data_IF_129690530448
#
_entry.id   IF_129690530448
#
_cell.length_a   1.000
_cell.length_b   1.000
_cell.length_c   1.000
_cell.angle_alpha   90.00
_cell.angle_beta   90.00
_cell.angle_gamma   90.00
#
_symmetry.space_group_name_H-M   'P 1'
#
loop_
_entity.id
_entity.type
_entity.pdbx_description
1 polymer ?
#
# COMPACT_ATOMS: atom_id res chain seq x y z
N UNK A 1 6.16 1.01 -27.50
CA UNK A 1 5.78 2.59 -25.83
C UNK A 1 4.50 2.20 -25.55
N UNK A 2 3.59 2.14 -26.06
CA UNK A 2 2.55 1.98 -25.55
C UNK A 2 2.24 0.95 -24.70
N UNK A 3 2.34 -0.23 -24.83
CA UNK A 3 2.48 -1.40 -23.15
C UNK A 3 3.08 -1.02 -22.45
N UNK A 4 4.42 -0.45 -22.14
CA UNK A 4 5.25 0.36 -21.32
C UNK A 4 4.31 1.17 -20.61
N UNK A 5 3.52 1.95 -21.12
CA UNK A 5 2.85 2.84 -20.66
C UNK A 5 1.31 2.33 -20.29
N UNK A 6 0.59 1.47 -20.43
CA UNK A 6 -0.40 0.85 -19.92
C UNK A 6 0.18 0.13 -18.68
N UNK A 7 1.51 -0.10 -18.26
CA UNK A 7 1.97 -0.68 -17.71
C UNK A 7 2.76 0.23 -15.93
N UNK A 8 1.95 1.38 -16.05
CA UNK A 8 2.26 2.46 -15.47
C UNK A 8 1.31 2.96 -14.80
N UNK A 9 0.30 3.17 -15.94
CA UNK A 9 -1.09 3.48 -15.19
C UNK A 9 -2.21 2.48 -14.11
N UNK A 10 -2.09 1.51 -14.64
CA UNK A 10 -2.66 0.36 -14.08
C UNK A 10 -1.85 -0.38 -12.59
N UNK A 11 -1.13 0.12 -11.68
CA UNK A 11 -0.47 0.26 -11.02
C UNK A 11 -0.43 0.83 -9.84
N UNK A 12 -1.58 1.95 -9.90
CA UNK A 12 -1.34 3.13 -9.22
C UNK A 12 -2.36 2.41 -7.90
N UNK A 13 -2.53 1.12 -7.79
CA UNK A 13 -3.32 0.56 -6.92
C UNK A 13 -2.66 -0.58 -6.05
N UNK A 14 -1.56 -0.21 -5.89
CA UNK A 14 -0.90 -0.44 -4.88
C UNK A 14 -1.36 0.50 -2.96
N UNK A 15 -2.05 0.52 -3.03
CA UNK A 15 -2.67 0.93 -1.44
C UNK A 15 -2.04 0.14 -0.60
N UNK A 16 -1.09 -0.54 -0.91
CA UNK A 16 -0.06 -0.79 0.05
C UNK A 16 1.24 -0.37 0.05
N UNK A 17 1.65 0.75 0.61
CA UNK A 17 2.53 1.60 0.49
C UNK A 17 3.62 0.00 1.42
N UNK A 18 3.57 -0.72 0.90
CA UNK A 18 4.94 -1.80 0.75
C UNK A 18 6.26 -0.84 0.22
N UNK A 19 6.55 0.14 1.11
CA UNK A 19 7.88 0.57 1.48
C UNK A 19 8.83 0.00 1.38
N UNK A 20 8.60 -2.23 0.46
CA UNK A 20 9.70 -2.71 0.93
C UNK A 20 10.41 -2.85 0.26
N UNK A 21 11.87 -1.85 0.82
CA UNK A 21 13.33 -2.10 0.00
C UNK A 21 13.76 -3.53 0.55
N UNK A 22 13.26 -4.41 0.06
CA UNK A 22 13.65 -6.17 -0.05
C UNK A 22 13.77 -6.43 -1.63
N UNK A 23 14.69 -6.15 -1.96
CA UNK A 23 15.13 -7.67 -2.85
C UNK A 23 14.68 -8.77 -2.18
N UNK A 24 13.17 -9.69 -2.95
CA UNK A 24 12.97 -10.62 -2.48
C UNK A 24 14.26 -11.55 -2.70
N UNK A 25 15.56 -11.71 -1.95
CA UNK A 25 16.74 -12.24 -2.54
C UNK A 25 17.30 -12.90 -0.95
N UNK A 26 17.47 -14.20 -1.50
CA UNK A 26 18.64 -14.92 -1.20
C UNK A 26 19.59 -14.40 0.18
N UNK A 27 18.97 -15.62 1.18
CA UNK A 27 20.07 -16.14 2.35
C UNK A 27 21.32 -15.58 2.55
N UNK A 28 20.63 -13.73 2.92
CA UNK A 28 21.95 -12.82 3.15
C UNK A 28 22.05 -11.47 3.71
N UNK A 29 20.95 -11.09 4.09
CA UNK A 29 20.82 -9.70 4.60
C UNK A 29 19.85 -9.19 5.48
N UNK A 30 20.70 -9.90 6.98
CA UNK A 30 19.89 -9.65 8.16
C UNK A 30 19.67 -8.70 9.00
N UNK A 31 20.83 -7.73 8.71
CA UNK A 31 20.96 -6.57 9.10
C UNK A 31 20.12 -4.82 8.40
N UNK A 32 19.67 -5.10 7.36
CA UNK A 32 19.42 -3.92 6.59
C UNK A 32 17.69 -3.82 7.53
N UNK A 33 16.93 -5.67 7.77
CA UNK A 33 15.59 -5.57 8.34
C UNK A 33 15.45 -4.69 9.73
N UNK A 34 16.35 -5.01 10.32
CA UNK A 34 17.02 -4.17 11.63
C UNK A 34 16.97 -2.56 11.81
N UNK A 35 17.80 -2.19 10.94
CA UNK A 35 17.62 -1.24 10.47
C UNK A 35 16.28 0.08 10.23
N UNK A 36 15.85 -1.08 9.18
CA UNK A 36 14.34 -0.59 8.75
C UNK A 36 13.22 -0.40 10.04
N UNK A 37 13.59 -1.69 10.59
CA UNK A 37 12.47 -1.09 12.09
C UNK A 37 12.64 -0.85 12.99
N UNK A 38 14.44 0.15 13.26
CA UNK A 38 15.19 1.46 14.26
C UNK A 38 14.45 2.76 13.26
N UNK A 39 14.08 2.52 12.11
CA UNK A 39 13.70 3.74 11.51
C UNK A 39 12.46 4.40 11.99
N UNK A 40 11.77 2.95 11.66
CA UNK A 40 10.22 3.48 12.09
C UNK A 40 9.73 3.41 13.77
N UNK A 41 10.56 2.69 14.33
CA UNK A 41 10.50 3.42 16.10
C UNK A 41 10.63 4.18 16.66
N UNK A 42 11.62 4.58 16.13
CA UNK A 42 12.78 6.03 16.07
C UNK A 42 12.20 7.14 15.80
N UNK A 43 11.18 7.10 14.29
CA UNK A 43 10.34 8.33 13.74
C UNK A 43 9.29 8.21 14.97
N UNK A 44 8.53 7.46 15.09
CA UNK A 44 7.37 7.44 15.91
C UNK A 44 7.49 7.79 17.66
N UNK A 45 8.84 8.53 18.30
CA UNK A 45 9.25 9.03 19.27
C UNK A 45 8.62 7.94 20.50
N UNK A 46 9.02 6.49 20.22
CA UNK A 46 8.97 5.41 20.90
C UNK A 46 9.53 4.66 22.05
N UNK A 47 10.35 6.27 22.59
CA UNK A 47 11.99 6.06 23.51
C UNK A 47 11.50 5.34 24.56
N UNK A 48 10.02 5.13 25.31
CA UNK A 48 10.06 5.03 26.65
C UNK A 48 9.14 3.83 27.05
N UNK A 49 8.63 2.73 26.15
CA UNK A 49 7.85 1.84 26.67
C UNK A 49 8.51 0.71 26.91
N UNK A 50 8.95 -0.13 25.56
CA UNK A 50 10.07 -1.45 26.61
C UNK A 50 11.18 -1.46 25.75
N UNK A 51 11.78 -1.26 24.79
CA UNK A 51 13.57 -1.77 24.79
C UNK A 51 13.87 -0.79 25.95
N UNK A 52 13.64 0.43 26.52
CA UNK A 52 14.50 1.19 27.69
C UNK A 52 14.01 0.99 29.05
N UNK A 53 12.98 0.27 29.34
CA UNK A 53 12.64 -0.12 31.26
C UNK A 53 13.44 -0.91 31.41
N UNK A 54 13.99 -0.13 32.80
CA UNK A 54 14.74 -0.56 33.63
C UNK A 54 16.30 -1.26 33.42
N UNK A 55 16.88 -0.25 33.52
CA UNK A 55 17.96 -0.01 34.03
C UNK A 55 19.72 -0.30 32.80
N UNK A 56 19.96 1.28 32.95
CA UNK A 56 21.50 1.55 32.10
C UNK A 56 21.94 1.82 30.98
N UNK A 57 22.17 3.11 30.29
CA UNK A 57 22.73 3.51 29.36
C UNK A 57 24.04 2.60 28.57
N UNK A 58 24.10 1.93 29.87
CA UNK A 58 25.52 0.37 29.04
C UNK A 58 25.58 -0.65 28.67
N UNK A 59 24.45 -1.32 28.57
CA UNK A 59 24.10 -2.62 27.72
C UNK A 59 24.50 -2.71 26.29
N UNK A 60 25.43 -3.53 26.06
CA UNK A 60 25.66 -3.53 24.50
C UNK A 60 24.31 -3.69 23.90
N UNK A 61 23.41 -3.93 24.17
CA UNK A 61 21.44 -3.89 22.98
C UNK A 61 21.52 -2.49 22.84
N UNK A 62 21.57 -1.66 24.08
CA UNK A 62 21.15 -0.19 23.63
C UNK A 62 22.23 0.56 23.25
N UNK A 63 23.96 0.24 23.27
CA UNK A 63 24.62 0.94 22.14
C UNK A 63 24.30 0.03 21.34
N UNK A 64 24.28 -1.12 20.74
CA UNK A 64 23.97 -1.38 19.18
C UNK A 64 22.66 -0.70 18.80
N UNK A 65 21.60 -0.53 19.40
CA UNK A 65 20.73 0.39 18.87
C UNK A 65 20.73 2.00 18.81
N UNK A 66 21.88 2.35 19.23
CA UNK A 66 21.93 3.80 18.91
C UNK A 66 22.93 3.64 17.79
N UNK A 67 23.72 3.18 17.82
CA UNK A 67 25.35 2.85 16.71
C UNK A 67 24.39 2.61 15.19
N UNK A 68 23.04 2.20 15.58
CA UNK A 68 22.16 1.46 14.05
C UNK A 68 21.48 2.60 13.61
N UNK A 69 21.21 3.60 14.45
CA UNK A 69 20.19 4.46 14.63
C UNK A 69 21.16 5.77 13.73
N UNK A 70 21.90 5.82 14.52
CA UNK A 70 23.12 6.95 14.02
C UNK A 70 23.18 6.38 12.32
N UNK A 71 23.37 5.33 12.09
CA UNK A 71 24.17 5.33 10.61
C UNK A 71 25.51 4.66 11.03
N UNK A 72 26.20 4.45 11.94
CA UNK A 72 27.68 4.17 12.32
C UNK A 72 27.45 2.55 11.81
N UNK A 73 26.93 1.56 12.26
CA UNK A 73 26.44 -0.18 11.68
C UNK A 73 25.72 0.27 10.35
N UNK A 74 26.68 -0.35 9.58
CA UNK A 74 26.21 -0.53 7.96
C UNK A 74 26.05 -2.40 8.36
N UNK A 75 26.93 -3.18 8.85
CA UNK A 75 27.21 -4.47 8.58
C UNK A 75 27.35 -4.97 9.76
N UNK A 76 27.27 -6.37 9.78
CA UNK A 76 27.45 -7.62 11.07
C UNK A 76 28.93 -7.27 11.19
N UNK A 77 29.56 -7.04 10.70
CA UNK A 77 31.01 -7.38 10.78
C UNK A 77 31.60 -5.89 11.77
N UNK A 78 30.86 -4.91 11.11
CA UNK A 78 31.66 -3.77 11.89
C UNK A 78 30.76 -3.49 13.31
N UNK A 79 29.03 -3.93 13.68
CA UNK A 79 28.97 -4.54 14.66
C UNK A 79 29.79 -5.32 15.95
N UNK A 80 30.42 -6.17 15.18
CA UNK A 80 31.25 -7.16 15.89
C UNK A 80 32.61 -6.39 16.23
N UNK A 81 33.31 -5.86 14.99
CA UNK A 81 34.02 -4.78 15.48
C UNK A 81 33.91 -3.89 16.90
N UNK A 82 32.98 -2.73 16.79
CA UNK A 82 33.06 -2.14 17.34
C UNK A 82 32.19 -2.86 19.37
N UNK A 83 31.62 -3.52 19.06
CA UNK A 83 30.88 -3.93 20.39
C UNK A 83 31.37 -5.43 21.38
N UNK A 84 32.80 -5.89 20.56
CA UNK A 84 33.67 -6.91 20.78
C UNK A 84 34.74 -6.33 20.54
N UNK A 85 35.70 -5.58 20.71
CA UNK A 85 36.96 -5.70 20.25
C UNK A 85 37.77 -6.61 20.90
N UNK A 86 37.76 -7.00 22.36
CA UNK A 86 38.75 -8.36 22.85
C UNK A 86 38.73 -9.37 21.83
N UNK A 87 39.65 -9.87 21.31
CA UNK A 87 39.78 -11.18 20.91
C UNK A 87 39.58 -12.35 21.77
N UNK A 88 38.02 -12.94 21.24
CA UNK A 88 37.61 -13.63 22.26
C UNK A 88 37.16 -14.61 21.50
N UNK A 89 37.08 -16.09 21.47
CA UNK A 89 36.00 -17.64 20.07
C UNK A 89 34.90 -17.44 20.30
N UNK A 90 34.08 -16.78 21.23
CA UNK A 90 32.52 -16.34 20.98
C UNK A 90 31.74 -15.19 20.50
N UNK A 91 32.84 -14.30 20.18
CA UNK A 91 32.43 -12.80 19.48
C UNK A 91 30.82 -13.00 18.82
N UNK A 92 31.16 -13.66 17.84
CA UNK A 92 30.62 -13.67 16.65
C UNK A 92 29.02 -14.27 17.08
N UNK A 93 29.36 -15.63 17.83
CA UNK A 93 27.86 -16.01 18.42
C UNK A 93 27.29 -15.31 19.49
N UNK A 94 27.86 -14.32 20.39
CA UNK A 94 27.48 -13.44 21.14
C UNK A 94 26.71 -12.59 20.58
N UNK A 95 27.28 -12.06 19.78
CA UNK A 95 26.34 -10.73 18.61
C UNK A 95 25.27 -11.10 18.05
N UNK A 96 25.18 -12.24 17.20
CA UNK A 96 23.96 -12.96 16.72
C UNK A 96 22.84 -13.09 17.87
N UNK A 97 23.28 -13.69 19.19
CA UNK A 97 22.07 -13.38 20.10
C UNK A 97 21.80 -11.74 20.67
N UNK A 98 22.99 -11.10 20.57
CA UNK A 98 22.60 -9.91 20.95
C UNK A 98 21.49 -9.38 19.72
N UNK A 99 22.20 -9.73 18.62
CA UNK A 99 21.07 -8.96 17.31
C UNK A 99 19.81 -9.90 17.44
N UNK A 100 19.14 -11.10 17.90
CA UNK A 100 18.07 -11.39 17.74
C UNK A 100 17.56 -11.05 19.05
N UNK A 101 17.63 -10.40 20.05
CA UNK A 101 17.37 -10.17 21.48
C UNK A 101 16.73 -8.19 20.98
N UNK A 102 17.35 -7.81 20.37
CA UNK A 102 17.51 -6.38 19.79
C UNK A 102 16.39 -6.55 18.68
N UNK A 103 16.22 -7.02 17.75
CA UNK A 103 14.78 -7.55 17.10
C UNK A 103 13.80 -8.33 17.05
N UNK A 104 13.88 -8.76 18.58
CA UNK A 104 12.44 -9.35 19.44
C UNK A 104 12.55 -8.16 20.23
N UNK A 105 13.02 -7.33 20.66
CA UNK A 105 12.56 -6.07 21.64
C UNK A 105 12.03 -5.07 20.69
N UNK A 106 12.71 -5.00 19.37
CA UNK A 106 12.10 -3.70 18.69
C UNK A 106 10.60 -4.40 17.91
N UNK A 107 10.78 -5.61 17.43
CA UNK A 107 9.14 -6.15 17.04
C UNK A 107 7.96 -5.57 18.28
N UNK A 108 8.49 -6.47 19.50
CA UNK A 108 7.45 -5.90 20.58
C UNK A 108 7.00 -4.51 20.50
N UNK A 109 7.91 -3.63 20.59
CA UNK A 109 7.98 -2.50 20.49
C UNK A 109 6.99 -1.57 19.47
N UNK A 110 6.86 -2.32 18.50
CA UNK A 110 5.81 -2.30 17.26
C UNK A 110 4.16 -1.97 17.33
N UNK A 111 3.83 -2.82 18.41
CA UNK A 111 2.83 -2.65 19.14
C UNK A 111 2.24 -1.41 20.04
N UNK A 112 3.34 -0.47 20.69
CA UNK A 112 3.31 1.00 21.08
C UNK A 112 3.65 2.07 20.02
N UNK A 113 3.45 1.97 18.72
CA UNK A 113 3.68 2.76 17.71
C UNK A 113 1.88 3.69 18.19
N UNK A 114 1.58 4.88 18.51
CA UNK A 114 0.87 5.61 18.60
C UNK A 114 0.75 6.22 17.43
N UNK A 115 -0.12 5.74 16.35
CA UNK A 115 -0.43 7.01 14.97
C UNK A 115 -1.75 7.40 15.53
N UNK A 116 -1.33 9.04 15.68
CA UNK A 116 -2.93 9.40 16.04
C UNK A 116 -3.45 9.57 14.73
N UNK A 117 -4.95 8.86 14.71
CA UNK A 117 -5.39 8.22 13.49
C UNK A 117 -6.44 9.39 13.16
N UNK A 118 -5.75 9.83 11.59
CA UNK A 118 -6.05 11.32 11.14
C UNK A 118 -7.51 10.24 9.96
N UNK A 119 -8.32 11.00 10.03
CA UNK A 119 -9.62 10.96 9.42
C UNK A 119 -9.30 10.79 7.86
N UNK A 120 -8.65 11.15 7.42
CA UNK A 120 -7.99 11.58 6.05
C UNK A 120 -7.16 10.49 5.76
N UNK A 121 -6.10 9.97 6.70
CA UNK A 121 -5.57 8.73 6.60
C UNK A 121 -6.03 7.09 7.09
N UNK A 122 -6.20 7.07 5.70
CA UNK A 122 -7.58 5.41 5.80
C UNK A 122 -6.39 4.40 6.35
N UNK A 123 -5.46 4.59 6.26
CA UNK A 123 -4.48 3.71 6.72
C UNK A 123 -4.16 3.60 8.42
N UNK A 124 -4.04 4.33 9.29
CA UNK A 124 -3.96 5.00 10.01
C UNK A 124 -5.27 5.06 11.06
N UNK A 125 -6.53 4.88 10.20
CA UNK A 125 -7.65 4.17 10.97
C UNK A 125 -7.99 2.92 10.88
N UNK A 126 -6.99 1.91 9.80
CA UNK A 126 -7.21 0.55 9.55
C UNK A 126 -5.99 0.35 11.00
N UNK A 127 -4.84 1.04 11.12
CA UNK A 127 -4.11 0.39 12.46
C UNK A 127 -5.09 0.82 13.43
N UNK A 128 -5.33 1.61 14.24
CA UNK A 128 -6.25 2.06 15.10
C UNK A 128 -7.16 0.79 15.65
N UNK A 129 -8.03 0.48 14.17
CA UNK A 129 -8.60 -0.83 14.33
C UNK A 129 -8.19 -2.11 14.46
N UNK A 130 -6.93 -2.49 13.74
CA UNK A 130 -6.80 -3.47 14.21
C UNK A 130 -5.67 -3.84 15.42
N UNK A 131 -5.44 -2.33 16.20
CA UNK A 131 -5.00 -1.99 17.26
C UNK A 131 -5.99 -2.36 18.84
N UNK A 132 -7.95 -1.93 18.24
CA UNK A 132 -8.40 -2.17 19.05
C UNK A 132 -8.92 -3.41 19.30
N UNK A 133 -8.64 -4.21 18.12
CA UNK A 133 -9.42 -5.18 17.63
C UNK A 133 -8.34 -6.43 18.87
N UNK A 134 -7.09 -6.25 18.87
CA UNK A 134 -6.20 -7.14 19.48
C UNK A 134 -6.18 -6.42 20.79
N UNK A 135 -6.53 -5.33 21.28
CA UNK A 135 -7.08 -5.32 22.47
C UNK A 135 -8.14 -5.63 23.01
N UNK A 136 -9.10 -6.11 22.50
CA UNK A 136 -10.28 -6.24 22.38
C UNK A 136 -10.32 -7.66 22.65
N UNK A 137 -9.79 -8.50 22.09
CA UNK A 137 -9.36 -9.97 22.10
C UNK A 137 -8.64 -10.62 23.06
N UNK A 138 -7.33 -9.65 23.25
CA UNK A 138 -7.01 -10.13 24.69
C UNK A 138 -7.89 -9.86 26.09
N UNK A 139 -8.50 -8.87 26.12
CA UNK A 139 -9.34 -8.64 27.43
C UNK A 139 -10.67 -9.32 27.32
N UNK A 140 -10.87 -10.37 25.92
CA UNK A 140 -11.55 -11.60 26.08
C UNK A 140 -11.27 -12.51 26.25
N UNK A 141 -9.94 -12.61 26.44
CA UNK A 141 -9.04 -14.19 26.22
C UNK A 141 -9.00 -14.16 28.04
N UNK A 142 -8.94 -12.78 28.45
CA UNK A 142 -8.90 -13.04 30.25
C UNK A 142 -10.31 -13.02 30.72
N UNK A 143 -11.34 -13.50 30.13
CA UNK A 143 -12.61 -13.45 30.75
C UNK A 143 -12.84 -11.72 30.97
N UNK A 144 -12.62 -11.10 30.65
CA UNK A 144 -13.33 -9.62 31.05
C UNK A 144 -14.38 -8.94 29.92
N UNK A 145 -15.34 -10.24 30.00
CA UNK A 145 -16.22 -10.06 28.68
C UNK A 145 -17.59 -8.56 28.44
N UNK A 146 -17.73 -8.60 29.89
CA UNK A 146 -18.37 -6.93 29.14
C UNK A 146 -17.67 -5.80 28.60
N UNK A 147 -16.21 -5.67 29.07
CA UNK A 147 -15.73 -4.50 28.66
C UNK A 147 -15.59 -4.83 27.20
N UNK A 148 -14.91 -5.69 26.95
CA UNK A 148 -14.75 -6.32 25.70
C UNK A 148 -15.56 -6.48 24.75
N UNK A 149 -16.92 -7.17 24.92
CA UNK A 149 -18.34 -6.62 24.36
C UNK A 149 -18.94 -5.11 24.08
N UNK A 150 -18.41 -4.55 25.29
CA UNK A 150 -18.86 -3.22 25.00
C UNK A 150 -17.73 -2.37 24.22
N UNK A 151 -16.45 -2.98 23.81
CA UNK A 151 -15.44 -2.05 22.82
C UNK A 151 -16.12 -2.48 21.46
N UNK A 152 -15.96 -4.09 21.34
CA UNK A 152 -16.47 -4.62 20.16
C UNK A 152 -17.87 -3.91 19.32
N UNK A 153 -18.64 -3.66 20.23
CA UNK A 153 -20.05 -3.32 19.61
C UNK A 153 -19.44 -1.65 19.20
N UNK A 154 -18.86 -0.90 20.03
CA UNK A 154 -18.49 0.46 19.88
C UNK A 154 -17.50 0.70 18.43
N UNK A 155 -16.26 -0.42 18.54
CA UNK A 155 -15.73 -0.45 17.01
C UNK A 155 -16.58 -1.08 16.16
N UNK A 156 -17.46 -1.92 15.87
CA UNK A 156 -17.85 -2.76 14.81
C UNK A 156 -18.93 -1.45 13.97
N UNK A 157 -19.19 -0.57 14.14
CA UNK A 157 -19.95 0.61 13.22
C UNK A 157 -18.88 1.15 12.81
N UNK A 158 -17.60 1.84 13.63
CA UNK A 158 -16.93 1.98 12.53
C UNK A 158 -16.10 1.46 11.83
N UNK A 159 -15.80 -0.08 11.95
CA UNK A 159 -15.59 -0.59 10.73
C UNK A 159 -16.10 -0.82 9.69
N UNK A 160 -17.40 -0.88 9.55
CA UNK A 160 -18.27 -1.42 8.40
C UNK A 160 -18.31 0.03 7.56
N UNK A 161 -18.36 1.51 8.56
CA UNK A 161 -18.32 2.11 8.14
C UNK A 161 -17.12 2.43 6.36
N UNK A 162 -15.78 2.33 7.48
CA UNK A 162 -15.03 2.29 6.53
C UNK A 162 -14.55 0.81 5.62
N UNK A 163 -15.30 -0.28 5.54
CA UNK A 163 -15.60 -1.16 4.89
C UNK A 163 -14.28 -1.92 5.21
N UNK A 164 -13.72 -1.91 6.72
CA UNK A 164 -12.61 -2.97 7.24
C UNK A 164 -13.69 -4.23 7.54
N UNK A 165 -14.05 -5.30 6.47
CA UNK A 165 -14.64 -6.03 6.23
C UNK A 165 -14.07 -7.78 7.02
N UNK A 166 -12.60 -7.69 7.07
CA UNK A 166 -11.87 -8.27 7.84
C UNK A 166 -11.85 -8.61 9.22
N UNK A 167 -11.96 -6.76 9.67
CA UNK A 167 -11.95 -6.55 11.19
C UNK A 167 -13.79 -6.82 11.68
N UNK A 168 -14.38 -6.24 10.80
CA UNK A 168 -16.18 -6.41 10.63
C UNK A 168 -16.17 -8.10 11.36
N UNK A 169 -15.71 -8.79 10.35
CA UNK A 169 -15.89 -10.07 10.78
C UNK A 169 -15.51 -11.16 12.34
N UNK A 170 -14.41 -10.47 12.28
CA UNK A 170 -13.56 -11.01 13.44
C UNK A 170 -14.32 -10.35 14.80
N UNK A 171 -15.07 -9.22 15.02
CA UNK A 171 -15.63 -8.59 15.78
C UNK A 171 -17.47 -9.12 16.27
N UNK A 172 -17.76 -8.85 14.67
CA UNK A 172 -19.14 -9.69 14.96
C UNK A 172 -19.43 -11.45 15.54
N UNK A 173 -18.21 -11.82 15.16
CA UNK A 173 -18.16 -13.49 15.29
C UNK A 173 -17.63 -13.68 16.94
N UNK A 174 -17.19 -12.77 17.51
CA UNK A 174 -16.96 -12.42 18.70
C UNK A 174 -17.61 -11.99 19.54
N UNK A 175 -18.70 -10.94 19.43
CA UNK A 175 -19.70 -10.75 19.49
C UNK A 175 -21.34 -11.63 20.26
N UNK A 176 -20.99 -12.55 18.71
CA UNK A 176 -22.12 -13.57 18.43
C UNK A 176 -21.72 -15.42 19.57
N UNK A 177 -20.12 -15.27 19.90
CA UNK A 177 -19.58 -16.15 20.30
C UNK A 177 -20.26 -15.96 22.20
N UNK A 178 -20.18 -14.36 22.49
CA UNK A 178 -20.27 -13.91 23.80
C UNK A 178 -21.59 -14.02 24.27
N UNK A 179 -22.85 -14.20 23.14
CA UNK A 179 -24.30 -13.88 23.41
C UNK A 179 -24.48 -15.50 23.43
N UNK A 180 -23.69 -16.47 23.33
CA UNK A 180 -23.76 -17.64 23.21
C UNK A 180 -23.44 -18.28 24.53
N UNK A 181 -22.10 -18.26 25.09
CA UNK A 181 -21.57 -18.60 26.24
C UNK A 181 -21.32 -17.98 27.48
N UNK A 182 -21.03 -16.52 27.28
CA UNK A 182 -20.83 -15.68 28.05
C UNK A 182 -22.02 -14.91 28.55
N UNK A 183 -23.09 -14.22 27.99
CA UNK A 183 -23.83 -13.60 28.46
C UNK A 183 -25.20 -13.92 27.60
N UNK A 184 -25.43 -15.39 27.68
CA UNK A 184 -26.96 -15.78 26.51
C UNK A 184 -27.67 -14.83 26.56
N UNK A 185 -28.35 -14.64 25.05
CA UNK A 185 -29.18 -13.83 24.63
C UNK A 185 -29.76 -14.28 23.24
N UNK A 186 -30.78 -15.41 23.24
CA UNK A 186 -31.26 -15.91 21.85
C UNK A 186 -31.16 -14.92 20.39
N UNK A 187 -32.16 -13.79 21.09
CA UNK A 187 -32.24 -12.62 20.35
C UNK A 187 -30.71 -12.21 19.48
N UNK A 188 -29.93 -11.34 20.35
CA UNK A 188 -28.72 -11.19 19.45
C UNK A 188 -28.05 -11.76 19.13
N UNK A 189 -28.05 -13.28 19.43
CA UNK A 189 -27.12 -14.27 18.72
C UNK A 189 -27.90 -14.04 17.39
N UNK A 190 -29.30 -14.24 17.37
CA UNK A 190 -29.85 -14.74 15.85
C UNK A 190 -29.39 -13.02 14.83
N UNK A 191 -29.29 -11.89 15.24
CA UNK A 191 -28.85 -10.58 14.76
C UNK A 191 -27.80 -11.12 14.75
N UNK A 192 -26.77 -10.95 15.20
CA UNK A 192 -25.08 -11.48 14.55
C UNK A 192 -24.77 -12.55 14.50
N UNK A 193 -25.63 -13.71 14.03
CA UNK A 193 -25.50 -14.71 13.50
C UNK A 193 -25.92 -14.23 12.08
N UNK A 194 -27.15 -13.48 11.79
CA UNK A 194 -27.66 -13.24 9.95
C UNK A 194 -26.26 -11.86 9.57
N UNK A 195 -26.06 -10.88 10.62
CA UNK A 195 -25.11 -10.04 10.59
C UNK A 195 -23.47 -10.80 9.92
N UNK A 196 -23.08 -11.85 10.48
CA UNK A 196 -21.75 -12.62 10.23
C UNK A 196 -21.97 -13.17 9.00
N UNK A 197 -23.23 -13.73 8.28
CA UNK A 197 -23.34 -14.07 7.19
C UNK A 197 -23.19 -13.07 6.34
N UNK A 198 -24.12 -12.00 6.21
CA UNK A 198 -23.99 -10.94 5.53
C UNK A 198 -22.64 -10.41 5.61
N UNK A 199 -21.55 -10.21 6.41
CA UNK A 199 -20.38 -9.39 6.23
C UNK A 199 -19.43 -10.88 5.25
N UNK A 200 -19.82 -11.95 5.80
CA UNK A 200 -18.83 -13.27 5.02
C UNK A 200 -19.31 -12.88 3.32
N UNK A 201 -20.48 -12.69 2.89
CA UNK A 201 -21.09 -12.60 1.96
C UNK A 201 -19.93 -11.56 1.22
N UNK A 202 -20.08 -10.20 1.44
CA UNK A 202 -19.77 -9.18 1.10
C UNK A 202 -18.21 -9.20 0.79
N UNK A 203 -17.70 -9.41 2.03
CA UNK A 203 -15.49 -10.42 2.16
C UNK A 203 -15.64 -11.08 1.21
N UNK A 204 -16.10 -12.12 1.04
CA UNK A 204 -15.99 -13.63 -0.43
C UNK A 204 -16.16 -12.52 -1.31
N UNK A 205 -17.04 -11.62 -1.53
CA UNK A 205 -17.14 -11.09 -2.87
C UNK A 205 -15.94 -10.01 -3.52
N UNK A 206 -15.92 -8.99 -1.74
CA UNK A 206 -14.35 -8.78 -2.46
C UNK A 206 -13.06 -9.60 -2.43
N UNK A 207 -12.75 -9.86 -1.92
CA UNK A 207 -11.60 -10.70 -2.41
C UNK A 207 -11.61 -11.59 -3.67
N UNK A 208 -12.47 -12.33 -4.03
CA UNK A 208 -12.75 -12.45 -5.47
C UNK A 208 -12.89 -11.34 -6.84
N UNK A 209 -13.16 -10.37 -6.12
CA UNK A 209 -13.09 -9.13 -6.98
C UNK A 209 -11.56 -7.95 -7.11
N UNK A 210 -10.97 -8.23 -5.65
CA UNK A 210 -9.70 -7.84 -5.63
C UNK A 210 -8.65 -9.29 -6.50
N UNK A 211 -8.94 -10.14 -5.98
CA UNK A 211 -8.12 -11.28 -6.37
C UNK A 211 -8.33 -11.35 -8.63
N UNK A 212 -9.52 -10.97 -9.04
CA UNK A 212 -9.67 -11.23 -10.74
C UNK A 212 -8.74 -9.52 -11.20
N UNK A 213 -8.79 -8.73 -10.08
CA UNK A 213 -8.46 -7.05 -10.81
C UNK A 213 -6.53 -7.84 -10.52
N UNK A 214 -5.96 -8.59 -9.38
CA UNK A 214 -4.98 -8.63 -9.36
C UNK A 214 -4.05 -9.41 -10.48
N UNK A 215 -5.12 -10.60 -10.62
CA UNK A 215 -4.95 -11.17 -12.22
C UNK A 215 -3.86 -10.80 -13.35
N UNK A 216 -5.07 -9.43 -13.48
CA UNK A 216 -5.07 -8.91 -14.74
C UNK A 216 -3.59 -8.28 -14.60
N UNK A 217 -3.72 -7.48 -13.49
CA UNK A 217 -2.77 -6.71 -13.20
C UNK A 217 -0.94 -7.10 -13.24
N UNK A 218 -0.77 -8.35 -12.59
CA UNK A 218 -0.08 -8.89 -12.91
C UNK A 218 0.54 -9.50 -14.34
N UNK A 219 -0.66 -9.87 -14.86
CA UNK A 219 -0.20 -10.10 -16.42
C UNK A 219 0.24 -8.86 -16.68
N UNK A 220 -0.13 -7.70 -17.22
CA UNK A 220 -0.32 -6.42 -17.79
C UNK A 220 1.65 -5.88 -17.28
N UNK A 221 1.69 -6.02 -15.87
CA UNK A 221 3.06 -5.89 -15.89
C UNK A 221 4.23 -6.86 -16.17
N UNK A 222 3.58 -8.04 -16.43
CA UNK A 222 5.10 -9.10 -16.67
C UNK A 222 5.16 -9.14 -18.18
N UNK A 223 3.88 -8.86 -18.81
CA UNK A 223 3.83 -8.90 -20.16
C UNK A 223 5.13 -8.67 -20.81
N UNK A 224 5.59 -8.88 -21.84
CA UNK A 224 6.83 -8.62 -22.78
C UNK A 224 6.55 -8.22 -24.12
N UNK A 225 5.16 -9.06 -24.63
CA UNK A 225 4.48 -8.67 -26.12
C UNK A 225 3.02 -8.51 -25.93
N UNK A 226 2.53 -7.68 -26.78
CA UNK A 226 0.89 -7.67 -27.33
C UNK A 226 -0.11 -8.84 -27.66
N UNK A 227 0.65 -9.98 -27.23
CA UNK A 227 -0.41 -11.22 -27.19
C UNK A 227 -1.03 -11.73 -26.08
N UNK A 228 -1.28 -10.96 -25.19
CA UNK A 228 -2.19 -11.76 -24.36
C UNK A 228 -3.95 -11.11 -24.69
N UNK A 229 -4.54 -12.02 -24.38
CA UNK A 229 -6.24 -11.84 -24.67
C UNK A 229 -6.54 -11.02 -23.03
N UNK A 230 -5.90 -9.93 -22.47
CA UNK A 230 -6.15 -9.60 -21.24
C UNK A 230 -7.25 -8.96 -21.66
N UNK A 231 -7.76 -8.16 -22.65
CA UNK A 231 -9.32 -7.96 -22.93
C UNK A 231 -10.18 -8.79 -22.55
N UNK A 232 -10.16 -9.84 -23.22
CA UNK A 232 -11.12 -10.77 -23.11
C UNK A 232 -11.14 -11.48 -21.60
N UNK A 233 -9.90 -11.62 -21.13
CA UNK A 233 -9.71 -12.57 -19.53
C UNK A 233 -10.83 -11.40 -18.68
N UNK A 234 -10.63 -10.12 -19.34
CA UNK A 234 -11.40 -8.81 -18.45
C UNK A 234 -12.66 -8.95 -18.58
N UNK A 235 -13.45 -9.27 -19.93
CA UNK A 235 -14.63 -9.29 -20.56
C UNK A 235 -15.36 -10.62 -19.58
N UNK A 236 -14.79 -11.62 -19.31
CA UNK A 236 -15.25 -12.57 -18.87
C UNK A 236 -15.37 -12.38 -16.95
N UNK A 237 -14.60 -11.80 -16.53
CA UNK A 237 -14.74 -11.53 -15.41
C UNK A 237 -15.53 -10.17 -14.91
N UNK A 238 -16.14 -9.31 -15.78
CA UNK A 238 -16.85 -8.42 -16.01
C UNK A 238 -18.14 -9.17 -15.76
N UNK A 239 -18.42 -10.15 -16.47
CA UNK A 239 -19.19 -10.84 -16.55
C UNK A 239 -19.84 -11.53 -15.54
N UNK A 240 -18.97 -12.28 -14.89
CA UNK A 240 -19.34 -12.87 -13.30
C UNK A 240 -19.43 -12.13 -12.44
N UNK A 241 -18.43 -10.92 -12.33
CA UNK A 241 -18.74 -10.09 -10.81
C UNK A 241 -20.20 -9.15 -11.19
N UNK A 242 -20.51 -8.73 -12.82
CA UNK A 242 -21.81 -8.01 -12.93
C UNK A 242 -22.77 -8.66 -12.69
N UNK A 243 -23.03 -10.08 -12.48
CA UNK A 243 -24.29 -10.93 -11.64
C UNK A 243 -24.63 -10.47 -10.64
N UNK A 244 -23.51 -10.50 -9.76
CA UNK A 244 -23.38 -10.62 -8.13
C UNK A 244 -23.28 -8.54 -7.79
N UNK A 245 -23.11 -7.96 -8.74
CA UNK A 245 -23.35 -6.48 -8.33
C UNK A 245 -24.83 -6.45 -7.95
N UNK A 246 -24.98 -5.36 -6.82
CA UNK A 246 -26.48 -4.75 -6.42
C UNK A 246 -26.38 -3.25 -5.99
N UNK A 247 -27.12 -2.42 -6.47
CA UNK A 247 -27.47 -0.97 -5.73
C UNK A 247 -26.73 -1.26 -4.84
N UNK A 248 -26.28 -1.64 -3.78
CA UNK A 248 -26.13 -1.66 -2.49
C UNK A 248 -24.69 -2.12 -2.60
N UNK A 249 -23.64 -2.54 -3.14
CA UNK A 249 -22.05 -2.93 -3.50
C UNK A 249 -21.63 -1.90 -2.78
N UNK A 250 -20.49 -2.49 -2.06
CA UNK A 250 -19.50 -1.85 -1.33
C UNK A 250 -18.82 -1.03 -2.23
N UNK A 251 -18.24 -0.06 -1.49
CA UNK A 251 -17.44 1.28 -2.48
C UNK A 251 -16.29 0.09 -2.73
N UNK A 252 -15.60 -0.31 -2.21
CA UNK A 252 -13.82 -1.53 -2.72
C UNK A 252 -14.50 -2.23 -3.05
N UNK A 253 -15.76 -2.73 -3.48
CA UNK A 253 -16.08 -4.03 -4.80
C UNK A 253 -16.55 -3.14 -6.19
N UNK A 254 -16.88 -1.96 -6.00
CA UNK A 254 -17.63 -1.17 -7.03
C UNK A 254 -15.97 -1.03 -7.62
N UNK A 255 -15.20 -0.40 -7.10
CA UNK A 255 -13.88 0.12 -7.36
C UNK A 255 -13.03 -1.06 -8.30
N UNK A 256 -12.80 -2.22 -7.31
CA UNK A 256 -12.09 -3.50 -8.38
C UNK A 256 -12.84 -3.74 -9.78
N UNK A 257 -14.16 -3.92 -9.62
CA UNK A 257 -15.06 -3.93 -10.58
C UNK A 257 -15.19 -2.88 -12.12
N UNK A 258 -15.00 -1.64 -11.40
CA UNK A 258 -15.10 -0.74 -12.18
C UNK A 258 -13.26 -0.41 -12.84
N UNK A 259 -12.50 -0.78 -12.23
CA UNK A 259 -10.72 -0.83 -12.39
C UNK A 259 -11.16 -2.20 -13.69
N UNK A 260 -11.52 -3.41 -13.19
CA UNK A 260 -11.77 -4.40 -14.78
C UNK A 260 -12.02 -4.01 -15.89
N UNK A 261 -13.35 -3.30 -16.00
CA UNK A 261 -13.55 -2.92 -17.11
C UNK A 261 -13.30 -1.74 -17.51
N UNK A 262 -12.36 -0.54 -17.11
CA UNK A 262 -11.14 0.33 -17.32
C UNK A 262 -10.21 -0.57 -18.16
N UNK A 263 -9.50 -2.13 -17.12
CA UNK A 263 -8.73 -2.41 -18.12
C UNK A 263 -8.95 -3.37 -19.28
N UNK A 264 -10.36 -3.42 -19.78
CA UNK A 264 -11.08 -4.47 -20.84
C UNK A 264 -11.27 -3.07 -21.95
N UNK A 265 -11.27 -1.98 -21.38
CA UNK A 265 -11.46 -1.17 -22.75
C UNK A 265 -10.16 -0.56 -23.41
N UNK A 266 -9.28 -0.16 -22.16
CA UNK A 266 -7.84 -0.01 -22.60
C UNK A 266 -6.71 -0.72 -22.98
N UNK A 267 -7.12 -2.26 -22.64
CA UNK A 267 -6.67 -3.11 -23.65
C UNK A 267 -7.00 -3.45 -24.92
N UNK A 268 -8.09 -3.43 -25.28
CA UNK A 268 -8.55 -3.16 -26.79
C UNK A 268 -8.30 -2.23 -27.30
N UNK A 269 -7.54 -0.81 -26.34
CA UNK A 269 -7.11 0.72 -27.25
C UNK A 269 -8.73 1.39 -27.50
N UNK A 270 -10.11 0.96 -26.61
CA UNK A 270 -10.71 1.49 -26.51
C UNK A 270 -11.03 2.85 -25.49
N UNK A 271 -10.00 4.09 -26.02
CA UNK A 271 -10.08 4.42 -24.91
C UNK A 271 -11.08 5.66 -24.36
N UNK A 272 -12.29 6.34 -25.85
CA UNK A 272 -13.29 6.52 -25.21
C UNK A 272 -14.28 5.74 -24.65
N UNK A 273 -14.57 4.75 -24.44
CA UNK A 273 -14.97 3.89 -23.52
C UNK A 273 -14.41 3.62 -21.83
N UNK A 274 -13.56 3.60 -22.11
CA UNK A 274 -12.55 3.95 -21.03
C UNK A 274 -12.66 4.73 -20.46
N UNK A 275 -12.50 6.33 -21.27
CA UNK A 275 -12.79 7.45 -20.14
C UNK A 275 -14.70 7.31 -19.36
N UNK A 276 -15.41 6.83 -20.43
CA UNK A 276 -16.73 7.16 -19.58
C UNK A 276 -16.36 6.16 -18.49
N UNK A 277 -16.24 5.25 -18.49
CA UNK A 277 -16.18 4.06 -17.48
C UNK A 277 -15.74 4.89 -16.31
N UNK A 278 -14.27 5.86 -16.19
CA UNK A 278 -13.63 5.91 -15.80
C UNK A 278 -14.02 7.58 -15.23
N UNK A 279 -14.51 8.37 -15.67
CA UNK A 279 -15.19 9.10 -15.49
C UNK A 279 -16.88 8.85 -14.66
N UNK A 280 -17.27 8.47 -14.86
CA UNK A 280 -18.34 8.20 -13.87
C UNK A 280 -18.08 7.57 -12.80
N UNK A 281 -17.48 6.27 -12.79
CA UNK A 281 -16.48 5.90 -11.49
C UNK A 281 -15.82 6.78 -10.93
N UNK A 282 -15.02 7.44 -11.21
CA UNK A 282 -14.36 8.80 -10.06
C UNK A 282 -15.87 9.55 -9.48
N UNK A 283 -16.47 10.07 -10.42
CA UNK A 283 -18.02 10.68 -10.18
C UNK A 283 -18.34 9.90 -8.75
N UNK A 284 -18.99 9.02 -8.89
CA UNK A 284 -19.29 7.77 -7.61
C UNK A 284 -18.74 7.91 -6.27
N UNK A 285 -17.12 8.04 -6.82
CA UNK A 285 -16.13 7.81 -5.63
C UNK A 285 -16.15 9.08 -4.74
N UNK A 286 -15.79 10.25 -5.69
CA UNK A 286 -15.94 11.70 -5.23
C UNK A 286 -17.11 11.67 -4.01
N UNK A 287 -18.61 11.48 -4.27
CA UNK A 287 -19.55 11.66 -4.07
C UNK A 287 -19.04 10.70 -2.11
N UNK A 288 -18.55 9.83 -2.20
CA UNK A 288 -18.31 9.06 -1.07
C UNK A 288 -17.16 9.76 -0.53
N UNK A 289 -16.99 10.77 0.50
CA UNK A 289 -16.10 11.14 1.53
C UNK A 289 -15.25 10.43 2.14
N UNK A 290 -15.07 9.48 2.49
CA UNK A 290 -14.55 8.46 2.76
C UNK A 290 -13.25 7.62 1.62
N UNK A 291 -13.67 7.89 0.52
CA UNK A 291 -13.13 6.53 -0.29
C UNK A 291 -12.87 7.59 -1.33
N UNK A 292 -12.62 8.92 -1.22
CA UNK A 292 -11.82 10.09 -2.28
C UNK A 292 -10.27 9.65 -2.57
N UNK A 293 -9.66 9.18 -1.58
CA UNK A 293 -8.37 8.51 -1.97
C UNK A 293 -8.22 7.74 -2.81
N UNK A 294 -8.77 6.76 -3.12
CA UNK A 294 -9.20 5.87 -4.86
C UNK A 294 -9.26 7.23 -5.77
N UNK A 295 -9.85 7.71 -5.66
CA UNK A 295 -9.93 9.21 -6.92
C UNK A 295 -8.86 9.17 -7.61
N UNK A 296 -7.20 8.61 -7.03
CA UNK A 296 -6.03 9.01 -7.70
C UNK A 296 -6.06 8.28 -8.87
N UNK A 297 -6.54 6.68 -8.45
CA UNK A 297 -6.35 5.97 -9.21
C UNK A 297 -7.55 5.72 -11.11
N UNK A 298 -8.02 6.43 -10.61
CA UNK A 298 -9.41 6.90 -11.99
C UNK A 298 -8.41 8.04 -12.78
N UNK A 299 -8.16 8.84 -11.79
CA UNK A 299 -7.27 10.26 -12.32
C UNK A 299 -6.44 9.68 -13.16
N UNK A 300 -5.70 8.64 -12.84
CA UNK A 300 -4.40 8.76 -13.51
C UNK A 300 -4.37 7.57 -14.62
N UNK A 301 -5.55 7.31 -14.61
CA UNK A 301 -5.95 6.29 -15.78
C UNK A 301 -6.57 7.04 -16.91
N UNK A 302 -7.49 8.41 -16.41
CA UNK A 302 -7.57 9.14 -17.27
C UNK A 302 -6.61 9.91 -17.94
N UNK A 303 -5.18 10.31 -17.30
CA UNK A 303 -4.69 10.94 -17.79
C UNK A 303 -4.04 9.91 -18.93
N UNK A 304 -4.23 8.57 -19.06
CA UNK A 304 -3.61 7.82 -19.63
C UNK A 304 -4.54 7.76 -20.88
N UNK A 305 -5.61 7.96 -20.89
CA UNK A 305 -6.74 8.06 -22.03
C UNK A 305 -7.08 8.85 -22.99
N UNK A 306 -6.32 10.39 -22.26
CA UNK A 306 -6.16 11.70 -22.27
C UNK A 306 -4.71 11.58 -23.40
N UNK A 307 -4.23 10.98 -22.96
CA UNK A 307 -2.81 11.18 -23.73
C UNK A 307 -3.20 10.41 -25.15
N UNK A 308 -3.66 8.96 -25.36
CA UNK A 308 -4.43 8.84 -26.70
C UNK A 308 -5.10 9.28 -27.25
N UNK A 309 -6.20 9.87 -26.37
CA UNK A 309 -6.76 10.57 -27.42
C UNK A 309 -6.39 12.16 -27.58
N UNK A 310 -5.10 12.21 -27.34
CA UNK A 310 -4.61 13.64 -27.83
C UNK A 310 -5.18 14.83 -27.05
N UNK A 311 -5.84 14.21 -26.26
CA UNK A 311 -6.82 15.90 -25.12
C UNK A 311 -5.67 16.14 -23.59
N UNK A 312 -4.67 16.71 -24.32
CA UNK A 312 -3.56 17.46 -23.39
C UNK A 312 -3.36 17.93 -22.30
N UNK A 313 -4.67 19.01 -22.31
CA UNK A 313 -4.73 20.26 -21.22
C UNK A 313 -5.95 19.36 -20.83
N UNK A 314 -6.82 18.68 -20.65
CA UNK A 314 -7.80 17.79 -19.92
C UNK A 314 -6.44 16.78 -18.87
N UNK A 315 -5.83 15.88 -19.65
CA UNK A 315 -4.75 15.17 -18.88
C UNK A 315 -3.93 15.72 -18.22
N UNK A 316 -3.51 16.96 -18.00
CA UNK A 316 -2.89 18.17 -17.21
C UNK A 316 -3.58 18.06 -16.27
N UNK A 317 -4.87 18.58 -16.35
CA UNK A 317 -5.96 18.52 -15.34
C UNK A 317 -6.01 18.08 -14.09
N UNK A 318 -6.03 16.58 -14.78
CA UNK A 318 -6.19 15.51 -14.39
C UNK A 318 -5.00 14.49 -13.48
N UNK A 319 -3.89 15.15 -13.98
CA UNK A 319 -3.15 14.88 -12.99
C UNK A 319 -2.70 15.67 -12.29
N UNK A 320 -2.68 17.03 -12.00
CA UNK A 320 -3.19 17.96 -11.21
C UNK A 320 -3.84 17.65 -9.86
N UNK A 321 -5.04 17.09 -10.83
CA UNK A 321 -6.18 16.26 -9.16
C UNK A 321 -5.27 15.20 -8.49
N UNK A 322 -4.84 14.33 -10.29
CA UNK A 322 -4.07 13.15 -8.75
C UNK A 322 -2.56 13.18 -8.30
N UNK A 323 -2.32 14.89 -8.09
CA UNK A 323 -0.72 15.08 -7.47
C UNK A 323 -1.86 15.48 -6.10
N UNK A 324 -2.16 16.06 -5.78
CA UNK A 324 -3.21 16.79 -5.22
C UNK A 324 -3.83 15.67 -3.94
N UNK A 325 -3.55 14.47 -4.67
CA UNK A 325 -4.28 13.50 -3.41
C UNK A 325 -2.94 12.18 -3.21
N UNK A 326 -1.97 12.47 -3.88
CA UNK A 326 -0.46 11.75 -3.60
C UNK A 326 -0.21 12.44 -2.85
N UNK A 327 0.93 11.81 -1.61
CA UNK A 327 2.01 11.85 -1.01
C UNK A 327 3.63 11.60 -1.73
N UNK A 328 3.82 13.02 -1.85
CA UNK A 328 5.72 13.05 -2.39
C UNK A 328 6.76 11.96 -1.70
N UNK A 329 7.24 11.03 -2.73
CA UNK A 329 8.28 10.10 -2.65
C UNK A 329 7.68 9.03 -2.17
N UNK A 330 6.27 8.54 -2.55
CA UNK A 330 5.83 7.37 -2.21
C UNK A 330 5.58 6.55 -3.55
N UNK A 331 5.82 5.32 -3.55
CA UNK A 331 5.33 4.87 -4.72
C UNK A 331 5.04 5.24 -5.92
N UNK A 332 3.46 5.53 -5.57
CA UNK A 332 2.42 6.36 -6.36
C UNK A 332 2.82 7.83 -7.18
N UNK A 333 3.56 8.70 -6.28
CA UNK A 333 3.69 9.70 -6.77
C UNK A 333 5.06 9.69 -7.72
N UNK A 334 6.07 8.64 -7.81
CA UNK A 334 6.62 8.24 -9.27
C UNK A 334 6.31 7.77 -9.64
N UNK A 335 5.28 6.94 -9.52
CA UNK A 335 4.04 6.34 -10.65
C UNK A 335 3.39 7.54 -11.54
N UNK A 336 2.70 8.85 -10.70
CA UNK A 336 2.41 9.80 -11.20
C UNK A 336 3.46 10.89 -11.92
N UNK A 337 4.64 11.11 -11.82
CA UNK A 337 5.81 11.71 -12.13
C UNK A 337 6.25 10.82 -13.67
N UNK A 338 6.19 9.63 -13.72
CA UNK A 338 6.24 8.51 -14.79
C UNK A 338 5.12 8.96 -16.12
N UNK A 339 4.11 9.24 -15.42
CA UNK A 339 2.47 9.59 -16.51
C UNK A 339 2.87 10.68 -16.82
N UNK A 340 3.43 12.04 -15.98
CA UNK A 340 3.24 13.21 -16.39
C UNK A 340 4.45 13.23 -17.66
N UNK A 341 5.59 12.61 -17.29
CA UNK A 341 6.86 12.52 -18.37
C UNK A 341 6.20 12.03 -19.65
N UNK A 342 5.51 11.10 -19.71
CA UNK A 342 4.96 10.64 -20.96
C UNK A 342 3.85 11.63 -21.57
N UNK A 343 3.00 12.38 -20.38
CA UNK A 343 2.71 13.45 -21.48
C UNK A 343 3.18 14.21 -21.70
N UNK A 344 4.11 15.08 -21.25
CA UNK A 344 4.86 16.07 -21.27
C UNK A 344 5.72 15.81 -23.08
N UNK A 345 5.96 14.28 -23.36
CA UNK A 345 6.34 13.94 -24.27
C UNK A 345 5.53 13.71 -25.66
N UNK A 346 4.22 13.46 -24.98
CA UNK A 346 3.06 13.37 -26.31
C UNK A 346 2.82 14.66 -26.52
N UNK A 347 2.32 15.74 -25.35
CA UNK A 347 2.32 17.37 -26.17
C UNK A 347 3.47 17.99 -26.28
N UNK A 348 4.75 17.50 -27.11
CA UNK A 348 5.80 18.20 -27.20
C UNK A 348 6.64 19.08 -26.22
N UNK A 349 6.05 18.98 -24.74
CA UNK A 349 6.61 19.86 -23.90
C UNK A 349 8.02 19.36 -23.02
N UNK A 350 8.72 19.33 -24.02
CA UNK A 350 9.91 19.15 -23.59
C UNK A 350 11.16 19.11 -22.97
N UNK A 351 10.85 20.57 -22.42
CA UNK A 351 11.39 21.57 -21.06
C UNK A 351 10.80 20.93 -19.86
N UNK A 352 10.20 20.56 -19.96
CA UNK A 352 9.47 19.78 -18.77
C UNK A 352 9.60 18.39 -18.57
N UNK A 353 10.10 18.03 -19.55
CA UNK A 353 10.58 16.50 -18.99
C UNK A 353 11.62 15.93 -18.58
N UNK A 354 12.74 17.10 -18.66
CA UNK A 354 13.93 16.73 -18.06
C UNK A 354 13.71 17.24 -16.62
N UNK A 355 13.01 18.36 -16.42
CA UNK A 355 12.59 18.88 -14.81
C UNK A 355 11.97 17.65 -14.20
N UNK A 356 10.91 17.27 -14.71
CA UNK A 356 10.42 15.90 -14.23
C UNK A 356 10.99 14.54 -13.78
N UNK A 357 12.10 14.08 -14.33
CA UNK A 357 12.60 13.24 -14.62
C UNK A 357 14.20 13.27 -13.69
N UNK A 358 14.53 14.40 -13.83
CA UNK A 358 15.67 15.11 -12.94
C UNK A 358 15.26 14.97 -11.21
N UNK A 359 14.26 15.86 -10.95
CA UNK A 359 13.41 15.22 -9.78
C UNK A 359 13.25 14.31 -9.21
N UNK A 360 12.82 13.38 -9.72
CA UNK A 360 12.16 11.85 -9.96
C UNK A 360 13.60 11.27 -9.36
N UNK A 361 14.67 11.01 -10.35
CA UNK A 361 15.80 9.99 -9.83
C UNK A 361 16.71 11.01 -8.61
N UNK A 362 16.84 12.12 -8.36
CA UNK A 362 17.44 13.03 -7.16
C UNK A 362 16.77 12.40 -5.82
N UNK A 363 15.36 12.57 -5.91
CA UNK A 363 14.21 12.13 -4.73
C UNK A 363 15.20 10.87 -3.96
N UNK A 364 15.55 11.25 -2.13
CA UNK A 364 15.95 9.94 -1.78
C UNK A 364 15.48 8.79 -1.77
N UNK A 365 13.81 8.64 -1.96
CA UNK A 365 13.26 7.44 -2.21
C UNK A 365 13.77 6.43 -3.72
N UNK A 366 13.65 7.19 -4.54
CA UNK A 366 14.00 6.70 -5.80
C UNK A 366 14.33 5.14 -5.64
N UNK A 367 15.78 5.42 -5.07
CA UNK A 367 16.39 4.06 -4.78
C UNK A 367 15.62 2.72 -4.58
N UNK A 368 14.33 3.01 -3.72
CA UNK A 368 13.00 2.63 -3.23
C UNK A 368 12.37 1.77 -3.90
N UNK A 369 12.38 2.38 -5.37
CA UNK A 369 11.31 1.72 -6.47
C UNK A 369 11.74 0.50 -6.98
N UNK A 370 10.93 -0.05 -7.04
CA UNK A 370 11.09 -1.95 -7.65
C UNK A 370 11.95 -1.69 -8.77
N UNK A 371 12.46 -2.70 -9.07
CA UNK A 371 13.90 -2.55 -10.08
C UNK A 371 12.73 -2.60 -11.50
N UNK A 372 11.08 -3.35 -11.39
CA UNK A 372 10.55 -3.42 -12.93
C UNK A 372 10.42 -2.58 -13.45
N UNK A 373 9.61 -1.09 -12.75
CA UNK A 373 9.62 0.43 -12.62
C UNK A 373 10.90 0.97 -13.17
N UNK A 374 11.87 0.95 -12.44
CA UNK A 374 12.87 1.39 -12.71
C UNK A 374 13.55 1.33 -13.88
N UNK A 375 13.42 0.36 -14.37
CA UNK A 375 13.46 0.22 -16.22
C UNK A 375 13.08 1.39 -16.99
N UNK A 376 11.80 1.92 -16.55
CA UNK A 376 11.21 2.99 -17.34
C UNK A 376 11.94 3.89 -17.31
N UNK A 377 12.47 4.65 -16.14
CA UNK A 377 12.78 5.38 -16.16
C UNK A 377 14.45 5.80 -16.76
N UNK A 378 15.03 4.43 -17.16
CA UNK A 378 16.39 3.97 -17.98
C UNK A 378 15.57 4.72 -19.62
N UNK A 379 14.44 4.01 -19.93
CA UNK A 379 14.09 4.08 -21.21
C UNK A 379 13.96 6.27 -21.30
N UNK A 380 13.22 6.38 -20.41
CA UNK A 380 13.13 7.83 -20.12
C UNK A 380 14.41 8.72 -20.39
N UNK A 381 15.39 8.22 -19.49
CA UNK A 381 16.87 9.17 -20.20
C UNK A 381 17.47 8.65 -21.47
N UNK A 382 17.12 7.50 -21.88
CA UNK A 382 17.47 7.38 -23.28
C UNK A 382 16.27 8.63 -24.22
N UNK A 383 15.79 8.70 -23.97
CA UNK A 383 14.90 9.91 -25.27
C UNK A 383 15.12 11.16 -25.07
N UNK A 384 15.19 11.01 -23.40
CA UNK A 384 15.99 12.97 -22.78
C UNK A 384 17.12 13.18 -23.89
N UNK A 385 18.12 12.23 -23.54
CA UNK A 385 19.22 12.11 -24.24
C UNK A 385 19.17 12.35 -26.03
N UNK A 386 18.34 11.44 -26.51
CA UNK A 386 18.04 11.62 -27.66
C UNK A 386 17.70 12.54 -28.61
N UNK A 387 16.64 13.07 -27.62
CA UNK A 387 16.15 14.44 -28.14
C UNK A 387 16.92 15.87 -27.50
N UNK A 388 17.92 15.92 -26.93
CA UNK A 388 18.94 16.78 -26.77
C UNK A 388 20.12 16.57 -27.87
N UNK A 389 20.65 15.03 -28.14
CA UNK A 389 21.35 15.07 -29.21
C UNK A 389 21.07 15.73 -30.53
N UNK A 390 19.42 15.72 -30.73
CA UNK A 390 18.83 16.31 -32.04
C UNK A 390 18.59 17.82 -31.67
N UNK A 391 19.05 18.72 -30.79
CA UNK A 391 18.57 19.76 -30.45
C UNK A 391 17.09 20.28 -30.19
N UNK A 392 16.65 19.42 -29.65
CA UNK A 392 15.02 19.32 -29.48
C UNK A 392 14.96 19.64 -28.08
N UNK A 393 16.24 20.12 -27.26
CA UNK A 393 16.13 19.51 -25.60
C UNK A 393 17.77 20.55 -25.15
N UNK A 394 17.71 21.27 -24.22
CA UNK A 394 19.07 21.62 -23.43
C UNK A 394 19.17 20.70 -22.60
N UNK A 395 20.39 20.31 -21.95
CA UNK A 395 20.32 19.39 -20.48
C UNK A 395 21.09 20.14 -19.20
#
# INVERSE_FOLDING_TARGET
MIMVFLRLCFVLLADFQLTVKQKLGKKGKKMDDIQAIIKIVSKNKIKRLDIISLNKSRTKLFKLYELIQEGVIQSDEDAIKILYPKKSKNKRKSYFKLKYLLKRRLMNTIFFINLTPNEYDENSVHYEALRKLTEIRILASQDIVGLSLKMAKKLLPKVEKYEFWDVAFFLTRMIRRIYVIKAPDSKKFQEFNLKLNQIQEINNLLVESEGLYYQLLSQIIQAKSSNIDIHLQAKEMEKILGAQMSSNTSIRIFFFFSAIIAIKYMTNYEYDNAKVVLTTSLEKIQSQKLFQHLSRVYLANLVACNIYLRQFEEGTENLQKAYALTKEGSFNWFQLKSTNIALAFHANAYDHVWSHYHEAIRHKNFSSIPKVFRKVWKLYYAWIYLLNVMGRLSL
#
